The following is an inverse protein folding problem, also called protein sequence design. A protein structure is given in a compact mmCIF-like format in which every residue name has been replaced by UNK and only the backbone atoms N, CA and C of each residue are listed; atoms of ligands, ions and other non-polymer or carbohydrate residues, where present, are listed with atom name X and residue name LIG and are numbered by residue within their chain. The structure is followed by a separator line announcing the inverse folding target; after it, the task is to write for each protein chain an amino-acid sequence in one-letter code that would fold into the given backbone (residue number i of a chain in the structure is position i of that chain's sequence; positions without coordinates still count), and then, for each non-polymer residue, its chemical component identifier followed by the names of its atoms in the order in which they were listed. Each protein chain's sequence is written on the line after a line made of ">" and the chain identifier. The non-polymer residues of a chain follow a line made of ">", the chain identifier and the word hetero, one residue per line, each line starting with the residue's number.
data_IF_768182905701
#
_entry.id   IF_768182905701
#
_cell.length_a   1.000
_cell.length_b   1.000
_cell.length_c   1.000
_cell.angle_alpha   90.00
_cell.angle_beta   90.00
_cell.angle_gamma   90.00
#
_symmetry.space_group_name_H-M   'P 1'
#
loop_
_entity.id
_entity.type
_entity.pdbx_description
1 polymer ?
#
# COMPACT_ATOMS: atom_id res chain seq x y z
N UNK A 1 -7.94 -5.97 7.42
CA UNK A 1 -8.02 -4.66 7.51
C UNK A 1 -6.71 -4.07 6.63
N UNK A 2 -6.51 -3.55 5.81
CA UNK A 2 -5.77 -3.30 4.73
C UNK A 2 -4.94 -2.43 5.62
N UNK A 3 -3.54 -1.95 5.80
CA UNK A 3 -2.48 -1.34 6.22
C UNK A 3 -2.47 0.36 5.94
N UNK A 4 -2.85 1.16 6.55
CA UNK A 4 -3.10 2.38 5.85
C UNK A 4 -1.90 2.89 4.69
N UNK A 5 -1.10 2.36 4.44
CA UNK A 5 -0.04 2.54 3.39
C UNK A 5 -0.54 1.66 2.33
N UNK A 6 -1.60 0.45 2.16
CA UNK A 6 -2.03 -0.37 1.01
C UNK A 6 -2.98 1.00 -0.15
N UNK A 7 -3.65 1.86 0.95
CA UNK A 7 -4.63 2.69 0.59
C UNK A 7 -4.04 3.58 -0.50
N UNK A 8 -2.85 4.16 -0.47
CA UNK A 8 -2.00 5.24 -1.66
C UNK A 8 -2.00 4.71 -2.40
N UNK A 9 -1.75 2.94 -3.27
CA UNK A 9 -1.53 2.53 -4.03
C UNK A 9 -2.57 1.47 -4.85
N UNK A 10 -4.02 1.19 -3.89
CA UNK A 10 -5.10 0.64 -4.00
C UNK A 10 -5.88 1.53 -3.53
N UNK A 11 -7.03 1.62 -4.94
CA UNK A 11 -8.01 2.09 -4.60
C UNK A 11 -8.56 0.89 -3.62
N UNK A 12 -9.43 1.18 -2.32
CA UNK A 12 -10.23 0.20 -1.70
C UNK A 12 -11.57 -0.30 -2.91
N UNK A 13 -12.11 -1.29 -2.61
CA UNK A 13 -13.43 -1.70 -2.96
C UNK A 13 -14.47 -1.74 -1.47
N UNK A 14 -15.24 -0.45 -1.50
CA UNK A 14 -15.96 -0.09 -0.54
C UNK A 14 -17.32 0.72 -0.80
N UNK A 15 -18.44 0.89 -0.78
CA UNK A 15 -19.56 1.47 -1.00
C UNK A 15 -19.26 2.74 0.17
N UNK A 16 -19.86 3.77 -0.18
CA UNK A 16 -19.51 4.97 0.54
C UNK A 16 -19.91 4.83 1.70
N UNK A 17 -20.68 3.83 2.16
CA UNK A 17 -21.30 2.86 3.45
C UNK A 17 -20.57 2.65 4.19
N UNK A 18 -19.12 1.84 3.94
CA UNK A 18 -17.87 1.46 4.63
C UNK A 18 -17.19 2.60 5.48
N UNK A 19 -17.23 3.86 5.17
CA UNK A 19 -16.81 4.44 5.86
C UNK A 19 -17.83 5.08 7.15
N UNK A 20 -17.44 4.82 8.08
CA UNK A 20 -17.61 5.20 9.69
C UNK A 20 -19.55 5.56 9.48
N UNK A 21 -19.91 5.27 10.24
CA UNK A 21 -21.35 5.41 10.36
C UNK A 21 -21.38 6.96 11.45
N UNK A 22 -20.42 7.37 11.55
CA UNK A 22 -20.35 8.50 12.76
C UNK A 22 -20.30 9.40 11.43
N UNK A 23 -19.91 9.68 10.40
CA UNK A 23 -19.25 10.37 9.00
C UNK A 23 -20.65 10.47 8.23
N UNK A 24 -21.27 9.82 8.21
CA UNK A 24 -22.48 9.84 7.38
C UNK A 24 -23.49 10.28 8.09
N UNK A 25 -23.67 10.29 9.82
CA UNK A 25 -24.34 11.54 10.38
C UNK A 25 -24.21 12.96 10.46
N UNK A 26 -22.92 13.06 10.08
CA UNK A 26 -22.82 14.61 10.14
C UNK A 26 -22.42 15.41 8.93
N UNK A 27 -22.90 15.20 8.19
CA UNK A 27 -22.93 15.68 6.49
C UNK A 27 -24.05 16.26 5.43
N UNK A 28 -25.37 16.58 6.85
CA UNK A 28 -26.55 16.56 6.14
C UNK A 28 -27.60 16.69 7.35
N UNK A 29 -27.74 18.37 7.14
CA UNK A 29 -29.17 18.95 7.81
C UNK A 29 -30.27 17.83 7.31
N UNK A 30 -31.02 17.46 8.59
CA UNK A 30 -32.36 16.73 8.72
C UNK A 30 -32.93 16.51 9.57
N UNK A 31 -33.60 16.93 10.09
CA UNK A 31 -34.74 16.19 11.22
C UNK A 31 -35.45 15.21 9.99
N UNK A 32 -35.43 14.28 10.81
CA UNK A 32 -36.44 13.00 10.35
C UNK A 32 -37.45 12.85 11.23
N UNK A 33 -38.69 12.92 11.57
CA UNK A 33 -39.28 12.03 12.03
C UNK A 33 -40.04 11.10 10.74
N UNK A 34 -39.50 9.71 11.19
CA UNK A 34 -39.73 8.53 10.62
C UNK A 34 -41.28 8.22 10.38
N UNK A 35 -41.94 8.15 9.07
CA UNK A 35 -43.03 7.43 8.78
C UNK A 35 -42.68 6.85 7.56
N UNK A 36 -42.83 5.31 7.87
CA UNK A 36 -43.09 4.55 7.01
C UNK A 36 -44.49 4.30 6.52
N UNK A 37 -44.29 4.58 5.06
CA UNK A 37 -45.45 4.15 4.02
C UNK A 37 -45.71 2.86 4.01
N UNK A 38 -46.75 1.53 4.72
CA UNK A 38 -46.42 0.27 3.86
C UNK A 38 -47.17 0.34 2.32
N UNK A 39 -47.26 -0.43 1.53
CA UNK A 39 -47.83 -0.92 0.50
C UNK A 39 -48.35 -2.36 0.98
N UNK A 40 -49.95 -2.21 0.44
CA UNK A 40 -51.41 -2.69 0.46
C UNK A 40 -50.79 -4.32 0.58
N UNK A 41 -49.59 -4.82 -0.30
CA UNK A 41 -49.36 -6.56 -0.22
C UNK A 41 -48.10 -6.44 0.43
N UNK A 42 -47.64 -5.50 1.60
CA UNK A 42 -46.29 -6.35 2.78
C UNK A 42 -47.28 -6.13 3.78
N UNK A 43 -48.11 -6.07 4.25
CA UNK A 43 -49.17 -6.32 5.19
C UNK A 43 -50.03 -7.80 5.43
N UNK A 44 -49.40 -8.76 4.37
CA UNK A 44 -49.80 -9.80 5.17
C UNK A 44 -48.94 -11.03 5.05
N UNK A 45 -48.47 -11.85 6.08
CA UNK A 45 -49.62 -13.07 6.29
C UNK A 45 -49.99 -12.62 7.76
N UNK A 46 -51.23 -12.84 7.65
CA UNK A 46 -52.45 -12.96 8.91
C UNK A 46 -51.27 -13.40 10.06
N UNK A 47 -50.50 -13.01 11.04
CA UNK A 47 -50.09 -12.98 12.52
C UNK A 47 -51.89 -13.13 13.02
N UNK A 48 -52.05 -13.85 13.56
CA UNK A 48 -53.54 -14.21 14.79
C UNK A 48 -53.30 -13.40 15.68
N UNK A 49 -53.42 -11.86 15.25
CA UNK A 49 -53.46 -11.33 16.45
C UNK A 49 -54.82 -12.18 17.45
N UNK A 50 -54.39 -12.27 18.45
CA UNK A 50 -55.16 -13.29 19.81
C UNK A 50 -56.36 -12.24 19.76
N UNK A 51 -57.44 -13.06 19.71
CA UNK A 51 -58.47 -11.81 19.81
C UNK A 51 -58.52 -10.84 20.85
N UNK A 52 -58.88 -9.54 20.59
CA UNK A 52 -58.83 -8.41 21.33
C UNK A 52 -60.02 -8.34 22.34
N UNK A 53 -60.00 -9.14 23.40
CA UNK A 53 -60.71 -9.53 24.36
C UNK A 53 -61.43 -7.94 24.15
N UNK A 54 -62.57 -7.78 24.18
CA UNK A 54 -63.44 -6.62 23.88
C UNK A 54 -62.78 -5.95 25.40
N UNK A 55 -62.28 -4.88 25.12
CA UNK A 55 -61.88 -3.76 25.98
C UNK A 55 -62.78 -3.74 27.03
N UNK A 56 -62.44 -4.40 28.35
CA UNK A 56 -63.06 -4.56 29.27
C UNK A 56 -63.32 -2.84 29.74
N UNK A 57 -64.84 -2.21 29.36
CA UNK A 57 -65.09 -0.72 29.72
C UNK A 57 -65.49 -1.10 30.86
N UNK A 58 -64.57 -0.49 31.75
CA UNK A 58 -63.96 -0.56 33.40
C UNK A 58 -65.60 0.43 33.16
N UNK A 59 -66.76 -0.24 33.68
CA UNK A 59 -68.24 0.93 34.14
C UNK A 59 -67.70 1.55 35.52
N UNK A 60 -67.93 2.89 34.73
CA UNK A 60 -67.15 4.21 35.62
C UNK A 60 -68.65 4.03 36.47
N UNK A 61 -68.63 3.22 37.71
CA UNK A 61 -69.44 3.20 38.71
C UNK A 61 -69.72 4.52 39.54
N UNK A 62 -70.74 4.85 39.20
CA UNK A 62 -71.06 6.15 40.21
C UNK A 62 -69.96 7.16 40.45
N UNK A 63 -70.18 8.28 39.63
CA UNK A 63 -70.07 9.85 40.51
C UNK A 63 -68.71 9.67 41.54
N UNK A 64 -67.77 9.25 40.96
CA UNK A 64 -66.36 9.39 41.87
C UNK A 64 -66.31 10.79 41.82
N UNK A 65 -66.15 11.37 43.25
CA UNK A 65 -65.92 13.02 43.75
C UNK A 65 -64.61 13.35 42.76
N UNK A 66 -64.71 14.52 42.48
CA UNK A 66 -63.67 15.49 41.42
C UNK A 66 -62.20 15.55 42.72
N UNK A 67 -62.43 15.26 43.88
CA UNK A 67 -61.19 14.76 44.90
C UNK A 67 -60.51 13.32 44.87
N UNK A 68 -61.18 12.32 44.38
CA UNK A 68 -60.74 10.88 43.98
C UNK A 68 -59.89 11.08 43.06
N UNK A 69 -60.47 11.97 41.68
CA UNK A 69 -60.02 11.92 40.23
C UNK A 69 -58.44 12.78 40.54
N UNK A 70 -58.61 13.89 41.09
CA UNK A 70 -57.30 14.31 41.70
C UNK A 70 -56.38 13.97 42.32
N UNK A 71 -56.80 13.41 43.50
CA UNK A 71 -55.94 12.54 44.16
C UNK A 71 -55.40 10.62 43.25
N UNK A 72 -55.94 10.38 42.41
CA UNK A 72 -55.19 9.91 41.40
C UNK A 72 -54.05 10.29 40.48
N UNK A 73 -55.23 11.77 40.03
CA UNK A 73 -53.74 12.11 39.38
C UNK A 73 -52.57 12.62 40.04
N UNK A 74 -52.71 13.32 41.12
CA UNK A 74 -51.69 13.42 42.12
C UNK A 74 -50.80 12.56 42.70
N UNK A 75 -51.30 11.09 42.57
CA UNK A 75 -50.79 9.79 43.07
C UNK A 75 -49.87 9.60 42.02
N UNK A 76 -50.43 9.49 40.91
CA UNK A 76 -49.74 9.14 39.21
C UNK A 76 -48.73 9.35 39.24
N UNK A 77 -48.69 11.36 39.37
CA UNK A 77 -47.69 12.49 39.23
C UNK A 77 -46.77 11.99 40.20
N UNK A 78 -46.45 11.76 41.99
CA UNK A 78 -45.91 11.73 42.17
C UNK A 78 -45.37 10.49 42.43
N UNK A 79 -45.73 9.43 41.91
CA UNK A 79 -45.19 8.07 41.53
C UNK A 79 -44.49 8.00 40.45
N UNK A 80 -44.45 8.31 39.71
CA UNK A 80 -43.43 8.72 38.22
C UNK A 80 -42.56 9.72 38.94
N UNK A 81 -43.10 10.61 39.27
CA UNK A 81 -41.71 11.76 39.85
C UNK A 81 -40.98 10.66 40.27
N UNK A 82 -41.12 9.99 41.71
CA UNK A 82 -40.58 9.15 42.46
C UNK A 82 -39.40 8.12 41.57
N UNK A 83 -40.12 7.27 40.78
CA UNK A 83 -39.87 6.41 40.19
C UNK A 83 -38.68 7.19 38.87
N UNK A 84 -39.04 8.21 38.43
CA UNK A 84 -37.51 8.68 37.93
C UNK A 84 -36.73 9.30 38.50
N UNK A 85 -36.39 9.30 39.80
CA UNK A 85 -35.56 10.08 41.07
C UNK A 85 -35.08 8.72 41.28
N UNK A 86 -35.64 7.57 41.74
CA UNK A 86 -34.71 6.26 41.98
C UNK A 86 -34.28 5.69 40.46
N UNK A 87 -34.71 5.93 39.20
CA UNK A 87 -34.35 5.34 37.67
C UNK A 87 -33.47 6.14 37.66
N UNK A 88 -32.87 7.63 38.05
CA UNK A 88 -31.83 8.85 37.53
C UNK A 88 -30.25 7.76 37.79
N UNK A 89 -30.15 6.83 38.61
CA UNK A 89 -28.85 6.25 39.63
C UNK A 89 -28.36 5.29 37.61
N UNK A 90 -29.42 4.49 37.52
CA UNK A 90 -29.34 3.91 36.20
C UNK A 90 -29.20 4.51 34.79
N UNK A 91 -30.06 5.20 34.73
CA UNK A 91 -30.23 6.09 33.63
C UNK A 91 -29.21 7.93 33.76
N UNK A 92 -28.32 7.31 34.04
CA UNK A 92 -27.27 8.48 34.41
C UNK A 92 -26.33 8.81 32.99
N UNK A 93 -26.28 7.52 32.70
CA UNK A 93 -25.36 6.88 31.61
C UNK A 93 -25.95 6.03 30.29
N UNK A 94 -25.21 5.93 29.07
CA UNK A 94 -26.02 4.87 27.93
C UNK A 94 -25.70 3.94 28.55
N UNK A 95 -24.76 3.42 29.21
CA UNK A 95 -24.39 1.59 29.59
C UNK A 95 -25.63 1.26 30.60
N UNK A 96 -26.37 2.28 31.39
CA UNK A 96 -27.44 1.77 32.27
C UNK A 96 -26.94 0.81 33.69
N UNK A 97 -25.46 1.50 33.70
CA UNK A 97 -24.66 1.22 34.72
C UNK A 97 -24.80 1.90 36.18
N UNK A 98 -25.34 1.35 37.05
CA UNK A 98 -25.56 2.03 38.91
C UNK A 98 -24.27 3.24 38.79
N UNK A 99 -24.10 4.39 38.61
CA UNK A 99 -22.75 5.36 39.48
C UNK A 99 -21.50 4.75 38.55
N UNK A 100 -21.80 4.55 37.25
CA UNK A 100 -20.71 4.59 36.22
C UNK A 100 -20.08 5.93 35.90
N UNK A 101 -18.96 5.97 35.91
CA UNK A 101 -18.33 7.46 36.09
C UNK A 101 -17.10 7.08 34.99
N UNK A 102 -17.34 8.15 33.86
CA UNK A 102 -16.35 8.12 32.49
C UNK A 102 -14.79 8.04 33.11
N UNK A 103 -14.53 9.15 34.23
CA UNK A 103 -13.31 9.73 34.65
C UNK A 103 -12.57 8.69 35.59
N UNK A 104 -13.39 7.46 35.93
CA UNK A 104 -12.75 6.36 36.63
C UNK A 104 -13.10 5.37 36.45
N UNK A 105 -14.62 4.90 36.29
CA UNK A 105 -14.58 3.06 35.90
C UNK A 105 -14.07 2.92 34.24
N UNK A 106 -15.02 3.85 33.36
CA UNK A 106 -14.47 3.83 31.91
C UNK A 106 -12.89 3.78 31.79
N UNK A 107 -11.62 4.52 32.72
CA UNK A 107 -10.45 4.66 32.63
C UNK A 107 -10.01 2.98 32.86
N UNK A 108 -10.45 2.38 34.24
CA UNK A 108 -10.22 1.24 34.67
C UNK A 108 -10.45 0.13 33.82
N UNK A 109 -11.93 0.27 33.11
CA UNK A 109 -12.01 -0.77 32.12
C UNK A 109 -11.07 -1.13 30.66
N UNK A 110 -10.68 0.24 30.43
CA UNK A 110 -9.47 0.30 29.26
C UNK A 110 -8.21 -0.02 29.45
N UNK A 111 -7.70 0.50 30.98
CA UNK A 111 -6.66 0.33 31.42
C UNK A 111 -6.32 -1.48 31.62
N UNK A 112 -7.06 -1.51 32.43
CA UNK A 112 -7.37 -3.26 33.01
C UNK A 112 -7.49 -4.08 31.58
N UNK A 113 -8.26 -3.90 30.46
CA UNK A 113 -8.11 -4.43 29.14
C UNK A 113 -6.69 -4.33 28.12
N UNK A 114 -5.70 -3.37 28.74
CA UNK A 114 -4.70 -3.14 28.14
C UNK A 114 -3.39 -3.31 28.74
N UNK A 115 -3.53 -3.66 29.97
CA UNK A 115 -2.86 -4.76 31.21
C UNK A 115 -3.21 -6.05 31.30
N UNK A 116 -4.62 -6.57 31.45
CA UNK A 116 -4.40 -8.08 30.46
C UNK A 116 -3.55 -8.87 29.56
N UNK A 117 -3.26 -8.06 28.61
CA UNK A 117 -2.63 -8.16 27.05
C UNK A 117 -1.25 -7.95 27.40
N UNK A 118 -0.74 -7.49 28.49
CA UNK A 118 1.09 -7.45 29.44
C UNK A 118 1.53 -8.10 29.61
N UNK A 119 0.38 -9.37 30.70
CA UNK A 119 1.11 -10.06 31.43
C UNK A 119 0.84 -9.55 33.15
N UNK A 120 0.63 -8.42 33.41
CA UNK A 120 0.85 -7.96 34.56
C UNK A 120 -1.09 -7.92 35.08
N UNK A 121 -0.90 -7.98 36.21
CA UNK A 121 -2.83 -8.24 36.50
C UNK A 121 -3.08 -7.06 37.32
N UNK A 122 -1.77 -6.24 37.65
CA UNK A 122 -2.63 -5.32 38.41
C UNK A 122 -1.57 -3.77 38.29
N UNK A 123 -2.87 -2.47 37.67
CA UNK A 123 -1.86 -1.47 38.29
C UNK A 123 -1.87 -0.77 39.32
N UNK A 124 -1.29 0.11 39.70
CA UNK A 124 -1.39 1.24 40.73
C UNK A 124 -2.41 2.47 40.91
N UNK A 125 -2.93 2.18 40.06
CA UNK A 125 -3.91 3.66 39.57
C UNK A 125 -5.03 3.49 40.47
N UNK A 126 -5.16 5.01 41.43
CA UNK A 126 -6.58 5.12 42.01
C UNK A 126 -7.81 5.38 41.40
N UNK A 127 -8.32 4.62 40.83
CA UNK A 127 -9.51 4.96 40.09
C UNK A 127 -11.06 5.90 40.85
N UNK A 128 -10.70 5.94 41.71
CA UNK A 128 -11.69 6.23 43.11
C UNK A 128 -11.25 8.22 42.64
N UNK A 129 -10.51 8.88 41.64
CA UNK A 129 -10.68 9.79 41.62
C UNK A 129 -10.94 10.20 40.29
N UNK A 130 -11.30 11.52 39.86
CA UNK A 130 -12.22 12.07 38.91
C UNK A 130 -10.76 12.55 37.63
N UNK A 131 -9.69 11.98 38.08
CA UNK A 131 -8.29 12.57 37.06
C UNK A 131 -7.92 11.23 36.55
N UNK A 132 -7.97 10.19 36.50
CA UNK A 132 -7.55 8.92 35.65
C UNK A 132 -7.73 8.97 34.31
N UNK A 133 -6.51 8.61 33.87
CA UNK A 133 -6.19 8.82 32.17
C UNK A 133 -5.89 7.28 31.67
N UNK A 134 -5.95 7.33 30.45
CA UNK A 134 -6.19 6.02 29.69
C UNK A 134 -4.41 5.90 29.33
N UNK A 135 -3.96 4.62 29.50
CA UNK A 135 -2.27 4.85 29.23
C UNK A 135 -2.61 3.45 28.11
N UNK A 136 -1.38 3.46 27.00
CA UNK A 136 -1.07 2.73 26.05
C UNK A 136 0.04 3.32 25.58
N UNK A 137 0.98 1.84 25.40
CA UNK A 137 2.29 2.44 24.51
C UNK A 137 2.32 2.54 23.37
N UNK A 138 3.30 4.06 22.95
CA UNK A 138 3.82 4.40 21.59
C UNK A 138 3.96 3.56 20.88
N UNK A 139 4.65 2.57 21.25
CA UNK A 139 5.28 1.11 20.47
C UNK A 139 4.28 0.60 19.49
N UNK A 140 2.96 0.56 20.40
CA UNK A 140 1.69 -0.61 20.68
C UNK A 140 1.33 -1.04 18.62
N UNK A 141 1.19 0.72 18.30
CA UNK A 141 0.94 0.68 17.07
C UNK A 141 2.41 0.39 16.06
N UNK A 142 3.31 0.27 16.33
CA UNK A 142 4.45 -0.43 15.54
C UNK A 142 4.25 -1.89 15.31
N UNK A 143 3.99 -2.29 16.66
CA UNK A 143 4.26 -3.42 17.04
C UNK A 143 2.98 -4.44 16.26
N UNK A 144 1.53 -3.76 16.25
CA UNK A 144 0.21 -4.54 16.10
C UNK A 144 0.74 -4.26 13.86
N UNK A 145 1.37 -3.13 13.68
CA UNK A 145 1.97 -3.22 12.32
C UNK A 145 2.86 -4.20 12.11
N UNK A 146 3.72 -4.69 13.07
CA UNK A 146 4.45 -5.68 12.68
C UNK A 146 4.06 -7.26 12.92
N UNK A 147 3.08 -7.61 13.77
CA UNK A 147 2.38 -8.84 14.36
C UNK A 147 1.48 -9.14 13.11
N UNK A 148 0.31 -7.88 12.51
CA UNK A 148 -0.46 -7.85 11.49
C UNK A 148 0.10 -8.09 9.78
N UNK A 149 1.20 -8.37 10.28
CA UNK A 149 1.81 -8.27 8.47
C UNK A 149 1.52 -9.04 7.76
N UNK A 150 0.25 -8.62 6.73
CA UNK A 150 -0.13 -10.09 6.01
C UNK A 150 0.51 -8.80 4.56
N UNK A 151 0.80 -7.61 4.71
CA UNK A 151 1.39 -6.40 3.45
C UNK A 151 3.15 -6.94 3.18
N UNK A 152 2.93 -6.62 2.14
CA UNK A 152 4.46 -6.81 0.79
C UNK A 152 5.34 -5.59 1.50
N UNK A 153 4.41 -4.41 1.63
CA UNK A 153 5.00 -2.83 1.97
C UNK A 153 6.09 -2.59 3.21
N UNK A 154 6.51 -3.62 3.25
CA UNK A 154 7.71 -3.92 4.57
C UNK A 154 9.02 -3.22 3.83
N UNK A 155 9.22 -2.23 4.67
CA UNK A 155 11.18 -2.01 4.24
C UNK A 155 12.05 -2.68 4.91
N UNK A 156 12.32 -3.81 3.50
CA UNK A 156 13.21 -4.56 3.71
C UNK A 156 13.54 -4.53 2.31
N UNK A 157 15.17 -4.76 2.08
CA UNK A 157 15.65 -5.11 0.85
C UNK A 157 15.93 -6.53 0.05
N UNK A 158 14.89 -6.93 0.19
CA UNK A 158 14.59 -8.46 -0.54
C UNK A 158 16.06 -8.97 -0.97
N UNK A 159 16.65 -10.09 -0.40
CA UNK A 159 17.59 -10.76 -0.89
C UNK A 159 17.24 -12.11 -1.82
N UNK A 160 16.36 -12.81 -1.31
CA UNK A 160 15.59 -13.93 -2.19
C UNK A 160 14.23 -13.85 -2.29
N UNK A 161 13.71 -14.26 -3.14
CA UNK A 161 12.28 -14.79 -3.58
C UNK A 161 11.74 -15.38 -2.26
N UNK A 162 12.18 -17.50 -2.81
CA UNK A 162 11.67 -18.03 -2.13
C UNK A 162 12.81 -18.56 -0.78
N UNK A 163 12.18 -19.32 0.37
CA UNK A 163 13.20 -19.69 1.45
C UNK A 163 14.05 -20.94 1.17
N UNK A 164 13.91 -21.48 -0.25
CA UNK A 164 14.73 -22.44 -0.65
C UNK A 164 15.93 -21.88 -1.35
N UNK A 165 16.01 -20.32 -1.76
CA UNK A 165 16.81 -19.47 -2.06
C UNK A 165 17.37 -19.94 -3.96
N UNK A 166 15.99 -20.46 -4.21
CA UNK A 166 16.44 -20.68 -6.17
C UNK A 166 16.36 -19.54 -6.41
N UNK A 167 15.51 -18.50 -6.43
CA UNK A 167 15.71 -17.60 -6.82
C UNK A 167 16.27 -16.01 -6.37
N UNK A 168 17.01 -15.50 -6.63
CA UNK A 168 17.84 -14.20 -6.05
C UNK A 168 16.71 -12.70 -6.82
N UNK A 169 17.35 -11.81 -5.74
CA UNK A 169 16.08 -10.75 -5.55
C UNK A 169 17.29 -9.67 -5.60
N UNK A 170 18.65 -10.10 -5.03
CA UNK A 170 19.16 -9.10 -4.91
C UNK A 170 19.81 -8.31 -6.64
N UNK A 171 20.05 -6.79 -6.55
CA UNK A 171 19.49 -6.24 -7.66
C UNK A 171 21.11 -6.17 -7.91
N UNK A 172 22.31 -6.85 -7.51
CA UNK A 172 23.87 -6.96 -7.78
C UNK A 172 24.59 -8.18 -7.05
N UNK A 173 25.46 -8.50 -7.70
CA UNK A 173 25.88 -9.49 -7.33
C UNK A 173 26.81 -9.06 -5.98
N UNK A 174 27.43 -8.47 -6.14
CA UNK A 174 27.83 -7.83 -4.92
C UNK A 174 26.86 -7.83 -3.73
N UNK A 175 25.79 -7.41 -4.09
CA UNK A 175 24.67 -7.45 -2.73
C UNK A 175 24.47 -8.47 -2.91
N UNK A 176 23.96 -9.85 -3.76
CA UNK A 176 23.59 -10.80 -3.41
C UNK A 176 25.03 -11.62 -2.59
N UNK A 177 26.58 -11.65 -2.77
CA UNK A 177 27.48 -11.93 -1.71
C UNK A 177 27.04 -11.71 -0.02
N UNK A 178 26.78 -10.16 0.14
CA UNK A 178 26.21 -9.59 1.33
C UNK A 178 24.92 -10.08 1.70
N UNK A 179 23.96 -10.66 0.93
CA UNK A 179 22.95 -11.10 1.30
C UNK A 179 22.69 -12.55 2.13
N UNK A 180 23.95 -13.32 1.52
CA UNK A 180 24.89 -14.52 2.41
C UNK A 180 24.57 -14.13 4.01
N UNK A 181 25.10 -13.30 4.71
CA UNK A 181 25.45 -12.45 6.10
C UNK A 181 23.86 -12.64 6.90
N UNK A 182 23.06 -12.43 5.47
CA UNK A 182 21.46 -12.05 6.31
C UNK A 182 20.38 -13.03 6.32
N UNK A 183 20.91 -14.71 5.99
CA UNK A 183 20.10 -15.68 5.80
C UNK A 183 19.34 -16.03 6.53
N UNK A 184 19.65 -15.41 7.91
CA UNK A 184 18.96 -16.15 8.90
C UNK A 184 17.95 -15.25 9.67
N UNK A 185 17.84 -14.42 8.52
CA UNK A 185 16.88 -13.73 8.82
C UNK A 185 15.58 -13.71 8.03
N UNK A 186 14.63 -14.15 8.18
CA UNK A 186 12.95 -14.27 7.58
C UNK A 186 12.64 -12.83 6.75
N UNK A 187 13.17 -11.55 7.19
CA UNK A 187 12.92 -10.69 7.12
C UNK A 187 13.02 -10.68 5.19
N UNK A 188 14.08 -11.06 4.66
CA UNK A 188 15.36 -10.87 3.60
C UNK A 188 14.43 -11.69 2.49
N UNK A 189 13.39 -12.53 2.83
CA UNK A 189 13.09 -13.80 1.79
C UNK A 189 11.11 -12.86 1.56
N UNK A 190 10.80 -13.15 0.47
CA UNK A 190 9.89 -12.06 -0.48
C UNK A 190 8.65 -13.34 -0.13
N UNK A 191 8.97 -14.24 0.64
CA UNK A 191 7.93 -15.66 0.67
C UNK A 191 7.56 -15.39 1.69
N UNK A 192 7.85 -14.92 2.60
CA UNK A 192 7.26 -15.05 4.06
C UNK A 192 6.50 -14.42 4.41
N UNK A 193 6.51 -12.94 3.72
CA UNK A 193 4.91 -12.18 3.58
C UNK A 193 3.81 -12.79 2.84
N UNK A 194 4.15 -13.07 1.54
CA UNK A 194 3.41 -13.78 0.89
C UNK A 194 2.65 -15.15 1.20
N UNK A 195 2.77 -15.71 2.27
CA UNK A 195 2.53 -17.00 3.37
C UNK A 195 1.38 -16.32 3.96
N UNK A 196 1.87 -14.99 4.30
CA UNK A 196 0.58 -14.61 5.37
C UNK A 196 -0.36 -13.68 5.07
N UNK A 197 -0.10 -13.10 4.05
CA UNK A 197 -1.08 -12.59 3.16
C UNK A 197 -2.55 -13.40 3.11
N UNK A 198 -3.25 -12.57 2.75
CA UNK A 198 -4.58 -12.89 2.04
C UNK A 198 -4.61 -12.72 0.89
N UNK A 199 -4.40 -13.13 0.00
CA UNK A 199 -4.59 -13.58 -1.47
C UNK A 199 -5.43 -13.12 -2.15
N UNK A 200 -6.93 -13.37 -1.87
CA UNK A 200 -7.97 -12.24 -2.59
C UNK A 200 -7.46 -10.82 -2.59
N UNK A 201 -7.42 -10.11 -1.44
CA UNK A 201 -7.05 -8.89 -1.15
C UNK A 201 -5.52 -8.60 -2.07
N UNK A 202 -4.98 -9.31 -1.72
CA UNK A 202 -3.91 -9.46 -2.75
C UNK A 202 -3.43 -9.04 -4.23
N UNK A 203 -4.33 -9.81 -4.83
CA UNK A 203 -4.38 -10.16 -6.43
C UNK A 203 -5.27 -8.82 -6.69
N UNK A 204 -5.81 -8.46 -5.93
CA UNK A 204 -6.80 -6.96 -6.27
C UNK A 204 -5.78 -5.79 -6.20
N UNK A 205 -4.93 -5.79 -5.46
CA UNK A 205 -4.22 -4.73 -5.30
C UNK A 205 -2.74 -4.74 -6.23
N UNK A 206 -2.05 -6.10 -6.00
CA UNK A 206 -0.78 -5.95 -6.60
C UNK A 206 -0.97 -7.34 -7.59
N UNK A 207 -1.90 -7.61 -7.93
CA UNK A 207 -1.57 -9.16 -8.75
C UNK A 207 -1.25 -8.50 -10.17
N UNK A 208 -1.37 -7.45 -10.89
CA UNK A 208 -0.70 -7.43 -12.02
C UNK A 208 0.43 -6.91 -11.60
N UNK A 209 0.67 -6.52 -10.97
CA UNK A 209 2.42 -5.61 -10.73
C UNK A 209 3.28 -6.82 -10.22
N UNK A 210 2.66 -7.78 -9.35
CA UNK A 210 3.14 -8.71 -8.94
C UNK A 210 3.34 -9.93 -10.22
N UNK A 211 2.40 -10.28 -11.09
CA UNK A 211 2.65 -10.59 -12.23
C UNK A 211 3.55 -10.29 -12.97
N UNK A 212 3.58 -9.43 -13.84
CA UNK A 212 4.60 -8.69 -14.57
C UNK A 212 6.01 -8.74 -13.97
N UNK A 213 6.34 -8.22 -12.30
CA UNK A 213 7.54 -8.01 -12.36
C UNK A 213 8.09 -10.29 -11.54
N UNK A 214 7.02 -10.99 -11.41
CA UNK A 214 7.31 -11.93 -10.91
C UNK A 214 6.67 -13.16 -11.38
N UNK A 215 5.29 -12.95 -11.37
CA UNK A 215 4.80 -14.19 -11.13
C UNK A 215 4.91 -15.27 -12.87
N UNK A 216 5.31 -14.25 -13.80
CA UNK A 216 5.68 -14.46 -15.07
C UNK A 216 6.56 -15.62 -15.50
N UNK A 217 7.96 -15.03 -14.82
CA UNK A 217 8.99 -15.93 -14.73
C UNK A 217 8.59 -17.29 -14.11
N UNK A 218 7.73 -17.52 -13.52
CA UNK A 218 7.23 -18.23 -12.50
C UNK A 218 6.23 -19.68 -12.66
N UNK A 219 6.10 -18.87 -13.89
CA UNK A 219 4.61 -19.58 -14.89
C UNK A 219 4.91 -21.17 -14.84
N UNK A 220 4.20 -21.84 -14.48
CA UNK A 220 4.26 -23.75 -14.43
C UNK A 220 4.67 -24.20 -13.42
N UNK A 221 5.16 -23.55 -12.10
CA UNK A 221 5.80 -23.97 -11.17
C UNK A 221 4.75 -24.01 -9.95
N UNK A 222 5.22 -25.34 -9.02
CA UNK A 222 3.79 -25.49 -8.04
C UNK A 222 4.18 -24.66 -7.18
N UNK A 223 5.30 -23.83 -6.81
CA UNK A 223 5.09 -23.05 -5.67
C UNK A 223 4.03 -22.20 -5.23
N UNK A 224 3.73 -21.51 -6.34
CA UNK A 224 2.82 -20.65 -6.37
C UNK A 224 1.11 -20.91 -5.57
N UNK A 225 1.02 -22.40 -5.55
CA UNK A 225 -0.36 -23.09 -5.46
C UNK A 225 0.17 -23.48 -3.67
N UNK A 226 1.33 -23.74 -3.36
CA UNK A 226 2.23 -23.96 -2.50
C UNK A 226 2.30 -23.23 -1.35
N UNK A 227 2.40 -21.50 -1.84
CA UNK A 227 2.17 -20.53 -1.10
C UNK A 227 1.21 -19.93 -0.75
N UNK A 228 0.14 -19.98 -1.86
CA UNK A 228 -1.78 -19.80 -1.59
C UNK A 228 -1.94 -20.74 -0.87
N UNK A 229 -1.39 -21.88 -0.78
CA UNK A 229 -2.59 -22.89 0.28
C UNK A 229 -1.91 -22.74 1.97
N UNK A 230 -1.16 -21.97 2.71
CA UNK A 230 -0.83 -21.25 3.73
C UNK A 230 -0.32 -22.59 4.40
N UNK A 231 0.41 -23.56 4.03
CA UNK A 231 0.46 -24.54 4.49
C UNK A 231 1.78 -24.46 5.96
N UNK A 232 2.02 -24.62 6.78
CA UNK A 232 2.56 -24.31 7.80
C UNK A 232 3.89 -25.18 7.87
N UNK A 233 5.12 -24.72 7.20
CA UNK A 233 6.24 -25.01 7.23
C UNK A 233 7.33 -24.64 7.84
N UNK A 234 8.12 -25.05 8.04
CA UNK A 234 9.12 -25.29 9.15
C UNK A 234 10.67 -24.98 7.73
N UNK A 235 11.14 -23.55 8.58
CA UNK A 235 12.81 -23.32 8.19
C UNK A 235 13.65 -22.62 8.95
N UNK A 236 14.87 -23.16 8.37
CA UNK A 236 16.18 -22.13 9.23
C UNK A 236 16.00 -21.11 9.21
N UNK A 237 15.02 -19.90 9.90
CA UNK A 237 14.99 -19.08 10.33
C UNK A 237 15.35 -18.96 11.42
N UNK A 238 16.00 -17.68 12.32
CA UNK A 238 16.42 -17.26 13.85
C UNK A 238 15.47 -16.01 13.95
N UNK A 239 15.65 -15.67 13.32
CA UNK A 239 15.27 -13.85 13.27
C UNK A 239 14.57 -13.03 12.12
N UNK A 240 13.51 -12.66 12.54
CA UNK A 240 12.52 -11.21 11.48
C UNK A 240 12.78 -9.96 11.94
N UNK A 241 13.39 -9.64 11.12
CA UNK A 241 13.87 -7.96 11.47
C UNK A 241 14.09 -6.97 10.38
N UNK A 242 12.93 -6.25 10.23
CA UNK A 242 12.86 -4.93 8.98
C UNK A 242 13.56 -4.22 9.56
N UNK A 243 13.72 -3.37 8.45
CA UNK A 243 14.44 -1.93 8.10
C UNK A 243 13.66 -0.60 8.61
N UNK A 244 14.09 0.47 9.33
CA UNK A 244 13.48 1.14 9.53
C UNK A 244 13.02 2.46 8.47
N UNK A 245 11.79 3.32 8.32
CA UNK A 245 11.67 4.20 7.76
C UNK A 245 10.79 5.31 8.29
N UNK A 246 11.48 6.67 7.98
CA UNK A 246 11.07 7.99 8.11
C UNK A 246 9.75 8.38 7.53
N UNK A 247 9.35 7.68 6.54
CA UNK A 247 8.73 8.67 5.07
C UNK A 247 6.92 8.24 6.03
N UNK A 248 6.44 7.49 6.84
CA UNK A 248 4.95 7.11 7.36
C UNK A 248 4.99 6.98 8.82
N UNK A 249 4.18 8.19 9.28
CA UNK A 249 3.51 7.42 10.77
C UNK A 249 2.88 6.64 10.93
N UNK A 250 2.48 5.55 11.37
CA UNK A 250 1.34 4.56 11.42
C UNK A 250 0.55 4.79 12.67
N UNK A 251 -0.63 5.01 12.29
CA UNK A 251 -2.21 5.34 12.51
C UNK A 251 -2.57 3.89 13.07
N UNK A 252 -3.23 3.69 14.13
CA UNK A 252 -3.57 2.88 15.11
C UNK A 252 -5.30 3.44 15.62
N UNK A 253 -6.65 2.59 15.83
CA UNK A 253 -7.79 2.70 15.98
C UNK A 253 -7.86 1.41 17.05
N UNK A 254 -7.38 1.01 18.02
CA UNK A 254 -7.51 0.22 18.63
C UNK A 254 -8.97 0.54 19.48
N UNK A 255 -9.97 -0.70 19.61
CA UNK A 255 -11.36 -0.08 20.18
C UNK A 255 -11.98 -1.55 20.72
N UNK A 256 -12.29 -1.59 22.03
CA UNK A 256 -13.57 -2.93 22.19
C UNK A 256 -14.72 -2.31 22.21
N UNK A 257 -15.12 -3.49 22.80
CA UNK A 257 -17.01 -3.31 22.33
C UNK A 257 -17.56 -3.64 24.17
N UNK A 258 -18.35 -3.11 24.16
CA UNK A 258 -19.50 -3.11 25.72
C UNK A 258 -20.39 -3.58 25.09
N UNK A 259 -21.15 -4.95 25.13
CA UNK A 259 -22.46 -5.11 25.07
C UNK A 259 -23.74 -4.88 26.36
N UNK A 260 -24.42 -4.78 26.28
CA UNK A 260 -25.39 -4.09 27.17
C UNK A 260 -26.42 -5.39 27.38
N UNK A 261 -27.35 -5.38 28.68
CA UNK A 261 -28.13 -6.18 28.88
C UNK A 261 -29.16 -6.63 27.48
N UNK A 262 -29.50 -5.26 27.21
CA UNK A 262 -30.62 -5.12 25.77
C UNK A 262 -30.02 -5.65 24.11
N UNK A 263 -28.78 -6.39 24.33
CA UNK A 263 -28.03 -7.14 22.95
C UNK A 263 -27.47 -5.61 22.45
N UNK A 264 -27.43 -4.32 22.90
CA UNK A 264 -26.83 -3.18 22.01
C UNK A 264 -25.36 -3.44 21.91
N UNK A 265 -24.40 -2.96 21.47
CA UNK A 265 -22.96 -2.71 21.42
C UNK A 265 -23.01 -1.67 20.98
N UNK A 266 -21.76 -1.12 22.05
CA UNK A 266 -20.94 0.37 22.01
C UNK A 266 -19.30 0.19 21.87
N UNK A 267 -19.38 0.77 20.58
CA UNK A 267 -17.37 0.98 20.96
C UNK A 267 -17.09 1.85 21.08
N UNK A 268 -16.43 1.82 21.75
CA UNK A 268 -14.87 2.16 22.44
C UNK A 268 -13.36 2.36 22.44
N UNK A 269 -12.55 3.43 21.95
CA UNK A 269 -11.76 3.54 21.84
C UNK A 269 -10.68 3.42 22.85
N UNK A 270 -9.83 2.54 22.77
CA UNK A 270 -8.07 2.79 23.77
C UNK A 270 -7.52 3.53 23.24
N UNK A 271 -6.88 3.08 22.20
CA UNK A 271 -6.23 4.07 21.12
C UNK A 271 -6.53 4.69 19.86
N UNK A 272 -6.76 5.84 19.61
CA UNK A 272 -6.47 6.67 18.29
C UNK A 272 -5.78 7.40 17.72
N UNK A 273 -5.10 7.33 17.14
CA UNK A 273 -3.92 7.55 16.43
C UNK A 273 -3.63 8.06 14.73
N UNK A 274 -3.64 8.50 13.86
CA UNK A 274 -3.89 9.00 13.19
C UNK A 274 -3.07 8.83 12.19
N UNK A 275 -2.86 8.04 11.00
CA UNK A 275 -1.66 7.64 10.27
C UNK A 275 -1.64 9.09 9.14
N UNK A 276 -0.15 9.11 8.47
CA UNK A 276 0.20 9.97 7.67
C UNK A 276 1.80 9.39 7.00
N UNK A 277 1.55 10.61 6.04
CA UNK A 277 3.08 10.51 5.46
C UNK A 277 3.62 11.63 5.40
N UNK A 278 4.84 11.76 5.59
CA UNK A 278 5.90 12.39 5.71
C UNK A 278 7.13 12.59 4.43
N UNK A 279 6.50 12.38 3.39
CA UNK A 279 7.24 12.99 1.93
C UNK A 279 8.29 14.03 1.81
N UNK A 280 7.97 15.13 2.86
CA UNK A 280 9.11 16.05 3.05
C UNK A 280 10.16 15.81 3.80
N UNK A 281 10.02 14.58 4.85
CA UNK A 281 10.64 13.99 5.95
C UNK A 281 11.63 12.89 5.34
N UNK A 282 11.77 12.04 4.10
CA UNK A 282 11.45 10.83 4.15
C UNK A 282 13.20 10.65 3.51
N UNK A 283 14.22 10.75 4.40
CA UNK A 283 15.76 10.44 5.05
C UNK A 283 15.88 8.80 4.38
N UNK A 284 15.25 8.00 5.23
CA UNK A 284 15.15 6.60 4.99
C UNK A 284 14.39 6.29 3.53
N UNK A 285 13.82 6.69 2.73
CA UNK A 285 12.80 5.93 1.56
C UNK A 285 13.86 7.05 0.32
N UNK A 286 14.69 7.89 0.55
CA UNK A 286 15.61 8.63 -0.35
C UNK A 286 17.18 7.06 -0.57
N UNK A 287 17.06 6.73 0.79
CA UNK A 287 18.23 5.77 0.59
C UNK A 287 17.47 4.15 0.05
N UNK A 288 16.80 3.62 0.27
CA UNK A 288 15.69 2.56 -0.03
C UNK A 288 14.22 2.77 -0.11
N UNK A 289 13.52 3.19 -1.17
CA UNK A 289 12.08 3.09 -1.99
C UNK A 289 10.87 2.15 -1.39
N UNK A 290 11.83 0.88 -1.24
CA UNK A 290 10.39 0.11 -1.11
C UNK A 290 10.28 -1.08 -2.47
N UNK A 291 9.96 -2.28 -2.06
CA UNK A 291 9.42 -3.54 -2.83
C UNK A 291 8.26 -2.64 -3.96
N UNK A 292 6.99 -1.72 -2.87
CA UNK A 292 6.27 -1.25 -3.58
C UNK A 292 6.49 -0.56 -4.73
N UNK A 293 7.18 0.48 -4.84
CA UNK A 293 8.11 1.16 -6.06
C UNK A 293 8.33 0.64 -7.15
N UNK A 294 9.61 -0.68 -6.73
CA UNK A 294 9.89 -1.64 -7.68
C UNK A 294 8.48 -1.84 -8.51
N UNK A 295 7.59 -2.58 -8.05
CA UNK A 295 6.58 -2.93 -8.40
C UNK A 295 5.40 -1.85 -9.25
N UNK A 296 5.63 -0.48 -8.68
CA UNK A 296 4.85 0.45 -9.38
C UNK A 296 6.34 0.78 -10.98
N UNK A 297 7.44 0.75 -10.47
CA UNK A 297 8.49 0.93 -11.82
C UNK A 297 8.37 -0.26 -12.69
N UNK A 298 7.83 -1.22 -12.55
CA UNK A 298 7.87 -2.23 -13.38
C UNK A 298 6.54 -1.99 -14.08
N UNK A 299 5.59 -1.46 -13.29
CA UNK A 299 4.08 -1.79 -14.16
C UNK A 299 4.11 -0.20 -15.48
N UNK A 300 4.66 0.33 -15.11
CA UNK A 300 5.28 2.21 -15.57
C UNK A 300 5.84 1.89 -16.48
N UNK A 301 5.13 2.70 -18.01
CA UNK A 301 5.99 2.37 -19.13
C UNK A 301 6.91 3.07 -19.38
N UNK A 302 6.88 4.43 -18.74
CA UNK A 302 8.43 5.19 -18.70
C UNK A 302 9.33 5.05 -17.70
N UNK A 303 9.11 3.92 -16.96
CA UNK A 303 9.92 3.25 -16.44
C UNK A 303 11.32 2.52 -17.10
N UNK A 304 12.43 2.59 -16.67
CA UNK A 304 13.53 1.86 -17.31
C UNK A 304 13.39 0.07 -17.43
N UNK A 305 12.43 -0.34 -16.68
CA UNK A 305 12.36 -1.60 -15.90
C UNK A 305 10.97 -2.05 -16.59
N UNK A 306 10.20 -1.44 -16.56
CA UNK A 306 8.65 -1.43 -17.25
C UNK A 306 9.15 -2.97 -18.05
N UNK A 307 7.59 -3.60 -17.95
CA UNK A 307 7.60 -4.77 -18.30
C UNK A 307 8.90 -6.04 -17.69
N UNK A 308 9.71 -5.68 -17.00
CA UNK A 308 11.09 -6.44 -16.67
C UNK A 308 10.52 -7.11 -15.13
N UNK A 309 11.17 -8.97 -15.04
CA UNK A 309 11.40 -9.36 -13.68
C UNK A 309 12.25 -8.92 -13.02
N UNK A 310 12.28 -8.50 -11.71
CA UNK A 310 12.74 -8.45 -10.56
C UNK A 310 13.31 -9.53 -9.70
N UNK A 311 13.22 -10.85 -10.52
CA UNK A 311 14.04 -11.35 -10.44
C UNK A 311 15.29 -11.54 -11.16
N UNK A 312 16.79 -12.09 -10.38
CA UNK A 312 18.43 -11.09 -11.05
C UNK A 312 18.25 -12.28 -12.91
N UNK A 313 17.63 -13.78 -12.69
CA UNK A 313 17.85 -14.25 -13.32
C UNK A 313 16.98 -13.72 -14.72
N UNK A 314 16.30 -13.01 -14.63
CA UNK A 314 15.97 -12.38 -15.88
C UNK A 314 16.97 -11.54 -16.58
N UNK A 315 17.10 -12.49 -18.40
CA UNK A 315 18.04 -12.27 -18.73
C UNK A 315 18.39 -10.63 -19.78
N UNK A 316 17.72 -9.87 -19.34
CA UNK A 316 17.31 -8.29 -19.53
C UNK A 316 18.64 -7.77 -18.53
N UNK A 317 19.53 -7.61 -19.43
CA UNK A 317 20.42 -6.28 -18.48
C UNK A 317 19.94 -4.67 -19.71
N UNK A 318 20.07 -3.75 -18.80
CA UNK A 318 20.07 -2.65 -18.88
C UNK A 318 19.30 -2.60 -20.39
N UNK A 319 17.66 -2.30 -20.20
CA UNK A 319 16.85 -1.95 -21.92
C UNK A 319 16.92 -0.55 -21.83
N UNK A 320 17.12 0.21 -23.39
CA UNK A 320 17.21 1.22 -23.35
C UNK A 320 15.61 1.36 -24.28
N UNK A 321 14.35 2.12 -23.54
CA UNK A 321 13.35 2.15 -23.83
C UNK A 321 13.74 3.53 -24.70
N UNK A 322 12.72 3.23 -26.46
CA UNK A 322 12.38 4.27 -27.22
C UNK A 322 11.85 5.41 -27.24
N UNK A 323 11.91 6.74 -26.28
CA UNK A 323 10.81 7.81 -26.27
C UNK A 323 10.55 8.34 -27.23
N UNK A 324 9.33 8.77 -27.42
CA UNK A 324 9.34 9.86 -28.53
C UNK A 324 10.50 10.97 -29.21
N UNK A 325 10.36 11.82 -28.39
CA UNK A 325 11.45 13.01 -28.28
C UNK A 325 12.78 12.67 -28.16
N UNK A 326 13.63 11.47 -27.86
CA UNK A 326 14.24 10.29 -27.93
C UNK A 326 14.86 10.38 -29.10
N UNK A 327 13.75 9.45 -29.87
CA UNK A 327 14.03 8.35 -31.26
C UNK A 327 14.03 9.85 -32.15
N UNK A 328 13.63 10.57 -32.04
CA UNK A 328 13.29 12.16 -32.64
C UNK A 328 14.38 13.07 -32.65
N UNK A 329 15.45 13.51 -31.78
CA UNK A 329 16.42 13.97 -30.99
C UNK A 329 17.79 13.18 -32.10
N UNK A 330 17.66 11.54 -31.46
CA UNK A 330 18.30 10.75 -32.40
C UNK A 330 18.43 10.67 -33.67
N UNK A 331 17.26 10.87 -35.12
CA UNK A 331 17.05 10.93 -35.98
C UNK A 331 17.74 12.33 -36.60
N UNK A 332 17.48 13.15 -35.86
CA UNK A 332 17.49 14.64 -36.21
C UNK A 332 19.30 14.74 -36.56
N UNK A 333 20.01 13.98 -35.24
CA UNK A 333 21.29 14.44 -35.02
C UNK A 333 22.50 13.10 -35.14
N UNK A 334 22.03 12.49 -36.00
CA UNK A 334 22.45 11.28 -36.48
C UNK A 334 22.98 11.63 -38.06
N UNK A 335 22.11 12.09 -38.80
CA UNK A 335 22.30 12.17 -40.54
C UNK A 335 22.25 11.12 -40.78
N UNK A 336 21.54 10.12 -40.36
CA UNK A 336 21.65 9.02 -40.93
C UNK A 336 20.76 8.18 -42.22
N UNK A 337 21.24 7.82 -43.05
CA UNK A 337 20.02 7.41 -44.01
C UNK A 337 19.89 6.26 -43.84
N UNK A 338 18.46 6.24 -44.85
CA UNK A 338 17.41 4.71 -44.99
C UNK A 338 18.36 3.43 -44.73
N UNK A 339 19.45 3.66 -45.88
CA UNK A 339 20.05 2.24 -45.61
C UNK A 339 21.02 1.56 -44.66
N UNK A 340 21.38 3.02 -44.13
CA UNK A 340 22.39 2.58 -42.61
C UNK A 340 21.13 2.08 -41.53
N UNK A 341 20.11 2.43 -41.62
CA UNK A 341 19.14 2.36 -40.57
C UNK A 341 18.64 0.64 -40.06
N UNK A 342 18.91 -0.15 -41.18
CA UNK A 342 18.98 -1.61 -40.82
C UNK A 342 20.57 -2.88 -39.68
N UNK A 343 21.40 -1.57 -40.50
CA UNK A 343 22.54 -2.10 -39.73
C UNK A 343 22.31 -1.53 -38.40
N UNK A 344 22.07 -0.15 -38.28
CA UNK A 344 21.84 0.44 -36.81
C UNK A 344 21.55 -0.04 -35.28
N UNK A 345 19.59 -0.67 -36.49
CA UNK A 345 19.38 -1.86 -35.62
C UNK A 345 19.12 -3.09 -35.31
N UNK A 346 20.13 -3.50 -35.38
CA UNK A 346 21.16 -4.44 -35.31
C UNK A 346 21.52 -4.28 -33.83
N UNK A 347 21.67 -3.64 -33.37
CA UNK A 347 21.80 -3.56 -31.81
C UNK A 347 20.85 -4.03 -30.60
N UNK A 348 19.32 -3.51 -31.51
CA UNK A 348 18.32 -4.17 -31.43
C UNK A 348 18.21 -5.62 -30.97
N UNK A 349 18.47 -6.09 -29.82
CA UNK A 349 18.22 -7.61 -29.82
C UNK A 349 16.89 -7.91 -29.48
N UNK A 350 15.77 -7.06 -29.77
CA UNK A 350 14.37 -7.63 -29.10
C UNK A 350 13.19 -7.37 -29.74
N UNK A 351 13.32 -6.60 -30.66
CA UNK A 351 12.44 -5.96 -32.01
C UNK A 351 13.21 -5.52 -32.93
N UNK A 352 14.36 -5.72 -33.51
CA UNK A 352 15.19 -5.03 -34.63
C UNK A 352 14.29 -4.38 -36.07
N UNK A 353 12.89 -5.54 -36.29
CA UNK A 353 12.01 -5.05 -37.41
C UNK A 353 11.29 -3.99 -37.16
N UNK A 354 10.94 -3.72 -35.69
CA UNK A 354 9.62 -2.56 -35.35
C UNK A 354 10.85 -1.51 -35.32
N UNK A 355 12.24 -1.40 -34.55
CA UNK A 355 13.15 -0.86 -34.91
C UNK A 355 13.52 0.20 -36.17
N UNK A 356 13.10 -0.98 -36.89
CA UNK A 356 13.78 -0.26 -38.95
C UNK A 356 12.40 0.25 -39.07
N UNK A 357 11.31 -0.38 -39.00
CA UNK A 357 9.88 0.45 -39.08
C UNK A 357 10.03 2.18 -38.29
N UNK A 358 10.04 2.04 -36.90
CA UNK A 358 10.06 3.28 -36.23
C UNK A 358 11.20 4.41 -36.87
N UNK A 359 12.66 3.99 -36.87
CA UNK A 359 13.48 5.26 -37.68
C UNK A 359 13.45 5.17 -38.85
N UNK A 360 12.85 4.02 -39.48
CA UNK A 360 12.05 4.84 -41.03
C UNK A 360 11.58 6.00 -41.20
N UNK A 361 10.32 5.47 -40.36
CA UNK A 361 8.99 6.66 -40.64
C UNK A 361 9.64 7.92 -40.01
N UNK A 362 10.73 7.95 -38.89
CA UNK A 362 11.05 9.45 -38.37
C UNK A 362 12.32 10.00 -39.33
N UNK A 363 12.83 9.40 -39.21
CA UNK A 363 13.59 9.72 -40.99
C UNK A 363 13.21 10.57 -42.01
N UNK A 364 12.15 9.86 -42.53
CA UNK A 364 10.63 10.37 -43.49
C UNK A 364 10.37 11.30 -43.25
N UNK A 365 10.07 11.41 -42.14
CA UNK A 365 9.11 13.16 -41.13
C UNK A 365 10.15 14.26 -40.93
N UNK A 366 11.55 13.50 -40.95
CA UNK A 366 12.87 14.52 -40.21
C UNK A 366 13.35 15.14 -41.66
N UNK A 367 13.37 14.56 -42.35
CA UNK A 367 13.70 15.23 -43.67
C UNK A 367 13.04 15.62 -44.46
N UNK A 368 11.70 15.84 -44.20
CA UNK A 368 10.64 16.65 -44.79
C UNK A 368 10.85 17.89 -44.20
N UNK A 369 10.25 17.17 -42.87
CA UNK A 369 9.66 19.21 -42.14
C UNK A 369 11.05 19.41 -40.87
N UNK A 370 11.94 18.67 -40.90
CA UNK A 370 12.93 19.62 -40.34
C UNK A 370 14.83 19.29 -40.80
N UNK A 371 14.86 19.55 -41.69
CA UNK A 371 16.33 19.75 -42.34
C UNK A 371 17.00 20.28 -41.71
N UNK A 372 18.55 19.23 -41.21
CA UNK A 372 19.01 19.23 -40.09
C UNK A 372 20.20 20.55 -40.33
N UNK A 373 20.45 20.94 -41.62
CA UNK A 373 21.70 21.78 -42.26
C UNK A 373 21.65 23.38 -41.33
N UNK A 374 20.82 23.46 -40.48
CA UNK A 374 21.04 24.57 -39.64
C UNK A 374 21.67 24.52 -38.51
N UNK A 375 21.82 23.53 -38.16
CA UNK A 375 22.57 22.33 -36.61
C UNK A 375 23.69 22.02 -37.29
N UNK A 376 24.00 21.30 -37.95
CA UNK A 376 25.21 21.17 -38.61
C UNK A 376 26.18 21.49 -37.74
N UNK A 377 26.52 22.66 -37.12
CA UNK A 377 27.95 23.34 -36.54
C UNK A 377 27.64 22.91 -35.63
N UNK A 378 26.71 23.42 -34.50
CA UNK A 378 26.52 22.73 -33.22
C UNK A 378 26.68 21.30 -32.95
N UNK A 379 26.03 20.51 -34.07
CA UNK A 379 26.05 19.25 -34.21
C UNK A 379 27.54 18.70 -33.71
N UNK A 380 28.25 19.53 -34.76
CA UNK A 380 29.65 19.37 -34.98
C UNK A 380 30.53 19.38 -33.33
N UNK A 381 30.53 20.65 -33.27
CA UNK A 381 30.83 21.14 -31.71
C UNK A 381 30.18 20.16 -30.49
N UNK A 382 29.50 19.69 -30.61
CA UNK A 382 28.70 18.23 -29.63
C UNK A 382 29.31 17.38 -29.52
N UNK A 383 29.74 16.85 -30.59
CA UNK A 383 29.88 15.50 -31.29
C UNK A 383 31.40 15.55 -30.46
N UNK A 384 32.10 16.48 -31.07
CA UNK A 384 33.67 16.55 -30.24
C UNK A 384 33.55 16.73 -29.27
N UNK A 385 32.96 17.67 -27.93
CA UNK A 385 32.80 17.56 -26.81
C UNK A 385 33.00 16.40 -26.10
N UNK A 386 31.47 15.64 -26.13
CA UNK A 386 31.39 14.25 -25.94
C UNK A 386 31.90 12.93 -26.46
N UNK A 387 33.31 13.37 -27.50
CA UNK A 387 33.94 12.03 -27.54
C UNK A 387 34.42 10.97 -26.50
N UNK A 388 34.82 12.03 -25.66
CA UNK A 388 35.38 11.23 -24.61
C UNK A 388 34.57 10.59 -23.60
N UNK A 389 32.97 10.47 -23.86
CA UNK A 389 31.96 9.71 -22.93
C UNK A 389 31.69 7.88 -23.35
N UNK A 390 32.21 7.49 -22.74
CA UNK A 390 32.14 5.94 -22.61
C UNK A 390 31.34 5.11 -22.25
N UNK A 391 30.30 4.70 -22.45
CA UNK A 391 29.41 2.94 -21.45
C UNK A 391 30.87 2.20 -21.43
N UNK A 392 30.86 1.74 -19.88
CA UNK A 392 31.40 0.58 -19.42
C UNK A 392 30.74 -0.50 -19.00
N UNK A 393 30.98 -1.48 -18.97
CA UNK A 393 30.47 -2.81 -18.76
C UNK A 393 31.24 -3.73 -18.37
N UNK A 394 30.94 -4.49 -17.07
CA UNK A 394 31.64 -5.53 -17.04
C UNK A 394 31.16 -6.98 -17.46
N UNK A 395 31.93 -7.07 -18.59
CA UNK A 395 31.51 -8.74 -19.10
C UNK A 395 32.61 -10.13 -18.98
N UNK A 396 31.94 -10.64 -18.77
CA UNK A 396 33.13 -12.28 -18.90
C UNK A 396 32.65 -12.74 -20.01
N UNK A 397 34.15 -12.89 -20.48
CA UNK A 397 34.41 -13.99 -21.40
C UNK A 397 33.83 -15.42 -21.09
N UNK A 398 33.03 -15.64 -22.36
CA UNK A 398 32.36 -17.17 -22.09
C UNK A 398 32.98 -18.43 -22.06
N UNK A 399 34.22 -17.91 -22.72
CA UNK A 399 35.01 -19.00 -23.06
C UNK A 399 36.62 -19.17 -22.01
N UNK A 400 36.61 -18.20 -21.27
CA UNK A 400 37.98 -18.25 -20.55
C UNK A 400 37.33 -17.80 -19.01
N UNK A 401 36.15 -17.29 -18.62
CA UNK A 401 35.59 -16.81 -17.28
C UNK A 401 36.45 -15.91 -17.02
N UNK A 402 37.07 -15.27 -17.34
CA UNK A 402 37.69 -13.96 -17.04
C UNK A 402 36.92 -12.79 -16.89
N UNK A 403 36.90 -11.87 -15.92
CA UNK A 403 36.19 -10.82 -16.14
C UNK A 403 36.85 -9.51 -17.01
N UNK A 404 36.36 -8.92 -17.52
CA UNK A 404 37.23 -7.69 -18.53
C UNK A 404 35.86 -6.76 -18.56
N UNK A 405 36.79 -5.05 -18.15
CA UNK A 405 35.93 -4.16 -18.32
C UNK A 405 35.81 -3.76 -20.00
N UNK A 406 34.54 -3.79 -20.62
CA UNK A 406 34.34 -3.75 -21.54
C UNK A 406 33.94 -1.80 -21.83
N UNK A 407 34.92 -1.22 -23.07
CA UNK A 407 34.17 0.21 -22.87
C UNK A 407 33.58 0.18 -24.61
N UNK A 408 32.69 1.29 -24.68
CA UNK A 408 32.22 1.60 -25.95
C UNK A 408 31.64 3.09 -26.07
N UNK A 409 32.84 3.76 -26.96
CA UNK A 409 32.42 4.85 -27.31
C UNK A 409 31.34 5.12 -27.80
N UNK A 410 30.34 6.12 -27.02
CA UNK A 410 28.90 6.98 -27.34
C UNK A 410 28.88 6.91 -28.93
N UNK A 411 29.34 8.12 -28.91
CA UNK A 411 29.42 8.54 -30.64
C UNK A 411 30.56 8.10 -31.30
N UNK A 412 30.71 6.36 -31.46
CA UNK A 412 31.75 5.79 -31.87
C UNK A 412 31.26 5.66 -33.45
N UNK A 413 32.61 6.44 -34.57
CA UNK A 413 31.94 6.83 -36.00
C UNK A 413 32.56 5.41 -36.51
N UNK A 414 33.31 4.51 -35.77
CA UNK A 414 33.14 2.99 -36.46
C UNK A 414 32.16 2.16 -36.47
N UNK A 415 31.63 2.20 -35.17
CA UNK A 415 30.40 1.21 -35.45
C UNK A 415 29.31 1.77 -35.28
N UNK A 416 28.72 1.24 -36.87
CA UNK A 416 27.36 1.38 -37.58
C UNK A 416 26.31 1.33 -36.57
N UNK A 417 26.21 0.74 -35.20
CA UNK A 417 25.21 0.10 -34.40
C UNK A 417 24.93 1.14 -33.24
N UNK A 418 25.87 2.03 -33.33
CA UNK A 418 25.81 3.00 -32.05
C UNK A 418 24.94 4.30 -32.61
N UNK A 419 25.23 4.55 -34.15
CA UNK A 419 24.78 5.52 -34.62
C UNK A 419 23.14 6.63 -33.97
N UNK A 420 22.32 5.40 -33.75
CA UNK A 420 20.80 5.68 -33.31
C UNK A 420 21.07 5.94 -31.72
N UNK A 421 21.66 4.58 -31.56
CA UNK A 421 21.48 4.55 -29.66
C UNK A 421 22.86 5.15 -28.52
N UNK A 422 24.16 5.50 -29.41
CA UNK A 422 24.54 6.59 -29.09
C UNK A 422 23.95 8.08 -28.53
N UNK A 423 23.32 8.49 -29.74
CA UNK A 423 22.52 9.57 -29.47
C UNK A 423 21.04 9.66 -28.88
N UNK A 424 20.57 8.31 -28.65
CA UNK A 424 19.48 7.94 -27.38
C UNK A 424 20.43 8.16 -25.81
N UNK A 425 21.20 8.00 -26.09
CA UNK A 425 22.25 8.27 -24.49
C UNK A 425 22.50 9.07 -24.05
N UNK A 426 22.83 9.93 -25.24
CA UNK A 426 23.58 11.45 -25.04
C UNK A 426 22.38 12.12 -24.72
N UNK A 427 21.03 11.94 -25.12
CA UNK A 427 19.74 13.12 -24.92
C UNK A 427 19.06 12.25 -23.39
N UNK A 428 19.33 11.10 -23.02
CA UNK A 428 18.69 10.72 -20.97
C UNK A 428 19.86 11.63 -20.57
N UNK A 429 21.10 11.80 -20.59
CA UNK A 429 22.70 12.57 -20.04
C UNK A 429 21.65 14.21 -20.04
N UNK A 430 21.58 14.68 -21.24
CA UNK A 430 20.98 16.01 -21.52
C UNK A 430 20.00 15.98 -20.72
N UNK A 431 18.81 15.08 -20.47
CA UNK A 431 17.69 15.18 -19.71
C UNK A 431 17.97 14.88 -18.03
N UNK A 432 18.73 14.48 -17.77
CA UNK A 432 18.87 14.03 -16.52
C UNK A 432 18.38 12.95 -16.07
N UNK A 433 18.32 11.65 -17.16
CA UNK A 433 17.76 10.40 -16.75
C UNK A 433 19.10 9.44 -16.54
N UNK A 434 19.98 10.08 -17.21
CA UNK A 434 21.82 9.05 -17.31
C UNK A 434 23.02 10.17 -16.39
N UNK A 435 23.24 9.77 -15.64
CA UNK A 435 24.51 10.52 -15.15
C UNK A 435 25.93 10.04 -16.10
N UNK A 436 26.78 10.79 -15.96
CA UNK A 436 28.53 10.35 -16.59
C UNK A 436 29.65 10.70 -15.56
N UNK A 437 30.22 9.82 -15.45
CA UNK A 437 30.73 10.01 -14.07
C UNK A 437 32.51 9.77 -14.79
N UNK A 438 33.43 10.66 -14.24
CA UNK A 438 34.62 10.86 -13.83
C UNK A 438 34.89 10.41 -13.07
N UNK A 439 36.04 9.31 -13.05
CA UNK A 439 36.76 7.94 -11.56
C UNK A 439 38.06 8.41 -11.96
N UNK A 440 38.60 9.51 -10.89
CA UNK A 440 40.27 9.71 -11.28
C UNK A 440 40.47 8.71 -10.36
N UNK A 441 41.30 7.93 -10.70
CA UNK A 441 41.77 6.97 -9.31
C UNK A 441 44.09 7.13 -9.03
N UNK A 442 44.02 7.18 -7.32
CA UNK A 442 45.19 7.08 -7.46
C UNK A 442 45.75 5.86 -7.72
N UNK A 443 46.40 5.66 -8.44
CA UNK A 443 46.86 4.15 -9.33
C UNK A 443 48.09 3.75 -8.36
#
# INVERSE_FOLDING_TARGET
>A
MLPAATLTFCRLHGDVWTIDASITCMSGVLDTKLWIMFTEDELTPTIKVCDYKKSTNIPLTGAQSRKQKVLLLVGTVLSSLSYIQLANVNFSNDFWWANFNTTGILTFIANWYDINTDSLYADTIEYSKDNTVVTYSPLYTSFVQFDVVNDIEIAIQYCWFDFDRKYTMASTSQRQERCEKYKTNGAVYLEAPLRNTVWSEFEFCWGTWFNIGIAKELQGSAWLAAVKSNIPTHFNISSYTVQWQSYKTIGLIDTFTIEIVFGVSYLINLQSTNGSFHLDQESSMKMYWTLARDFFAVNTNGSSIAGLSLLQKSTKSEILFPEPHQVLFAAMVSGITLDEIPVACSADTVSPLECIKLFQNVVNFTSTYLPSTKYDTIIQEVISDVNSIEMMQYVINSTTSSRQFFHQRLLDTADQTMILFGRMFLYDRAMGVREVVQINGDY
#
